data_IF_284236128125
#
_entry.id   IF_284236128125
#
_cell.length_a   1.000
_cell.length_b   1.000
_cell.length_c   1.000
_cell.angle_alpha   90.00
_cell.angle_beta   90.00
_cell.angle_gamma   90.00
#
_symmetry.space_group_name_H-M   'P 1'
#
loop_
_entity.id
_entity.type
_entity.pdbx_description
1 polymer ?
#
# COMPACT_ATOMS: atom_id res chain seq x y z
N UNK A 1 -12.83 -30.04 28.64
CA UNK A 1 -11.31 -30.55 27.79
C UNK A 1 -12.64 -29.81 26.61
N UNK A 2 -12.99 -28.81 25.55
CA UNK A 2 -12.77 -27.86 24.70
C UNK A 2 -11.95 -27.45 23.94
N UNK A 3 -11.26 -28.39 22.65
CA UNK A 3 -10.77 -27.94 21.55
C UNK A 3 -11.03 -27.03 20.62
N UNK A 4 -10.14 -26.05 20.21
CA UNK A 4 -10.05 -25.65 18.63
C UNK A 4 -11.87 -24.58 18.37
N UNK A 5 -11.68 -23.58 17.95
CA UNK A 5 -10.22 -23.01 16.97
C UNK A 5 -10.42 -21.09 16.90
N UNK A 6 -9.19 -20.73 17.19
CA UNK A 6 -8.51 -19.52 17.38
C UNK A 6 -8.25 -19.60 15.58
N UNK A 7 -9.31 -18.63 14.85
CA UNK A 7 -8.88 -18.24 13.55
C UNK A 7 -7.95 -16.71 14.00
N UNK A 8 -6.64 -17.39 14.01
CA UNK A 8 -5.53 -16.20 13.76
C UNK A 8 -5.77 -15.41 12.59
N UNK A 9 -6.52 -14.60 12.97
CA UNK A 9 -6.25 -13.35 12.10
C UNK A 9 -4.96 -12.68 12.50
N UNK A 10 -4.19 -12.99 11.07
CA UNK A 10 -3.11 -12.56 11.08
C UNK A 10 -2.62 -11.25 10.88
N UNK A 11 -3.18 -10.37 12.48
CA UNK A 11 -2.88 -8.63 12.52
C UNK A 11 -1.52 -8.45 12.27
N UNK A 12 -1.48 -7.98 10.91
CA UNK A 12 0.40 -7.45 10.87
C UNK A 12 0.20 -5.84 11.47
N UNK A 13 0.41 -5.89 12.95
CA UNK A 13 0.59 -4.96 13.86
C UNK A 13 1.50 -3.88 12.86
N UNK A 14 2.97 -4.30 12.41
CA UNK A 14 3.71 -3.33 11.71
C UNK A 14 4.42 -3.96 10.48
N UNK A 15 5.10 -2.85 9.96
CA UNK A 15 5.85 -3.46 9.04
C UNK A 15 7.19 -3.28 9.10
N UNK A 16 8.58 -4.31 9.12
CA UNK A 16 9.90 -3.84 9.45
C UNK A 16 10.43 -4.12 7.60
N UNK A 17 11.32 -2.89 7.74
CA UNK A 17 12.45 -3.22 6.54
C UNK A 17 13.86 -2.86 6.62
N UNK A 18 14.22 -3.77 6.44
CA UNK A 18 16.11 -3.88 6.79
C UNK A 18 16.82 -3.03 5.80
N UNK A 19 17.34 -1.66 6.44
CA UNK A 19 18.42 -0.81 4.97
C UNK A 19 19.64 -1.11 5.53
N UNK A 20 20.78 -2.17 4.80
CA UNK A 20 21.94 -2.14 5.63
C UNK A 20 22.01 -2.44 7.26
N UNK A 21 22.40 -1.15 7.89
CA UNK A 21 22.27 -1.23 9.59
C UNK A 21 21.36 -0.80 10.11
N UNK A 22 20.44 -0.30 9.59
CA UNK A 22 18.99 0.44 9.85
C UNK A 22 18.20 -0.52 9.89
N UNK A 23 17.06 -0.56 10.57
CA UNK A 23 15.58 -0.88 10.78
C UNK A 23 14.90 0.13 10.44
N UNK A 24 13.70 0.08 9.04
CA UNK A 24 12.55 1.21 9.78
C UNK A 24 11.25 0.67 9.63
N UNK A 25 10.69 0.78 11.00
CA UNK A 25 9.63 -0.31 11.87
C UNK A 25 8.63 0.98 11.30
N UNK A 26 7.44 0.27 10.87
CA UNK A 26 6.17 1.39 10.52
C UNK A 26 4.94 1.02 11.13
N UNK A 27 4.29 1.60 11.96
CA UNK A 27 3.05 0.57 13.25
C UNK A 27 2.25 1.94 13.81
N UNK A 28 1.15 1.94 13.59
CA UNK A 28 0.20 2.78 13.89
C UNK A 28 0.11 3.93 13.38
N UNK A 29 0.43 4.33 11.90
CA UNK A 29 0.57 5.96 11.28
C UNK A 29 1.89 6.66 11.85
N UNK A 30 3.12 5.69 12.45
CA UNK A 30 4.14 5.82 12.69
C UNK A 30 5.27 5.52 12.59
N UNK A 31 6.42 6.11 12.53
CA UNK A 31 7.39 5.37 12.12
C UNK A 31 8.79 5.91 12.82
N UNK A 32 9.32 4.32 13.39
CA UNK A 32 10.79 4.29 13.92
C UNK A 32 11.96 4.06 13.43
N UNK A 33 12.95 4.47 13.86
CA UNK A 33 14.59 3.76 12.87
C UNK A 33 15.30 3.23 13.88
N UNK A 34 15.60 1.90 13.91
CA UNK A 34 16.38 1.73 14.78
C UNK A 34 17.96 1.32 14.23
N UNK A 35 18.70 1.34 15.11
CA UNK A 35 20.40 0.87 14.26
C UNK A 35 20.39 -0.58 15.01
N UNK A 36 20.74 -1.23 14.20
CA UNK A 36 20.92 -2.91 14.45
C UNK A 36 22.90 -2.92 14.55
N UNK A 37 23.40 -2.37 13.93
CA UNK A 37 24.47 -2.77 13.91
C UNK A 37 25.33 -1.13 13.88
N UNK A 38 26.36 -1.21 15.02
CA UNK A 38 27.35 0.29 15.17
C UNK A 38 27.45 0.62 13.78
N UNK A 39 27.46 1.92 13.65
CA UNK A 39 28.68 2.68 12.32
C UNK A 39 27.21 2.25 11.12
N UNK A 40 28.02 3.34 9.80
CA UNK A 40 27.33 3.90 8.89
C UNK A 40 26.85 5.06 9.21
N UNK A 41 25.95 5.54 7.77
CA UNK A 41 25.06 6.52 8.18
C UNK A 41 23.63 5.69 7.57
N UNK A 42 22.65 6.88 7.72
CA UNK A 42 21.18 6.11 7.58
C UNK A 42 21.13 6.10 6.01
N UNK A 43 21.18 5.22 5.30
CA UNK A 43 20.95 5.35 3.95
C UNK A 43 19.75 6.06 2.89
N UNK A 44 18.68 6.15 3.85
CA UNK A 44 17.62 6.14 3.06
C UNK A 44 17.38 7.81 3.64
N UNK A 45 16.22 8.81 2.94
CA UNK A 45 15.73 9.40 3.26
C UNK A 45 14.34 9.75 3.53
N UNK A 46 13.36 9.64 4.53
CA UNK A 46 11.73 9.74 4.79
C UNK A 46 11.60 11.23 4.19
N UNK A 47 10.21 10.98 3.49
CA UNK A 47 9.34 12.36 3.17
C UNK A 47 7.78 12.19 3.42
N UNK A 48 7.22 13.06 3.92
CA UNK A 48 5.70 12.99 3.71
C UNK A 48 5.26 13.83 2.65
N UNK A 49 4.41 12.54 2.11
CA UNK A 49 3.89 13.36 0.65
C UNK A 49 2.34 12.85 0.91
N UNK A 50 1.60 13.89 0.75
CA UNK A 50 0.18 13.50 0.65
C UNK A 50 0.01 13.25 2.13
N UNK A 51 -0.79 12.07 1.84
CA UNK A 51 -1.52 10.74 3.17
C UNK A 51 -0.24 9.78 3.16
N UNK A 52 1.09 9.65 2.42
CA UNK A 52 2.24 8.59 2.53
C UNK A 52 3.29 9.21 2.95
N UNK A 53 3.84 8.26 3.72
CA UNK A 53 5.09 7.96 4.12
C UNK A 53 6.12 7.53 2.82
N UNK A 54 7.30 8.21 2.41
CA UNK A 54 7.54 7.77 1.40
C UNK A 54 9.43 7.78 1.99
N UNK A 55 10.10 6.76 1.91
CA UNK A 55 10.98 6.23 2.07
C UNK A 55 11.96 6.30 0.78
N UNK A 56 13.12 6.66 0.19
CA UNK A 56 14.02 6.97 -1.03
C UNK A 56 15.34 6.36 -0.70
N UNK A 57 15.94 5.55 -0.99
CA UNK A 57 17.24 5.12 -1.18
C UNK A 57 17.94 5.32 -2.49
N UNK A 58 19.25 6.17 -2.30
CA UNK A 58 20.60 6.67 -3.40
C UNK A 58 20.51 5.40 -4.47
N UNK A 59 20.08 4.17 -3.75
CA UNK A 59 20.09 2.64 -4.45
C UNK A 59 19.26 2.71 -5.62
N UNK A 60 18.07 3.34 -5.53
CA UNK A 60 17.31 2.87 -6.49
C UNK A 60 15.91 2.54 -5.79
N UNK A 61 15.83 2.33 -4.31
CA UNK A 61 14.60 1.37 -4.32
C UNK A 61 13.70 2.83 -3.45
N UNK A 62 12.42 2.93 -3.55
CA UNK A 62 11.34 4.00 -3.17
C UNK A 62 10.30 3.00 -2.55
N UNK A 63 10.20 3.25 -1.25
CA UNK A 63 8.87 2.63 -0.65
C UNK A 63 8.01 3.43 -0.24
N UNK A 64 6.98 3.06 -0.19
CA UNK A 64 5.61 4.11 -0.24
C UNK A 64 4.56 3.02 1.11
N UNK A 65 4.14 3.98 2.15
CA UNK A 65 3.35 3.72 2.75
C UNK A 65 2.15 4.49 3.48
N UNK A 66 0.56 4.08 3.41
CA UNK A 66 -0.31 4.79 3.22
C UNK A 66 -0.89 4.96 4.80
N UNK A 67 0.08 4.58 5.63
CA UNK A 67 -0.02 4.54 7.17
C UNK A 67 -1.21 3.59 7.63
N UNK A 68 -1.59 2.88 6.60
CA UNK A 68 -2.45 1.27 7.68
C UNK A 68 -1.39 0.50 6.81
N UNK A 69 -2.46 -0.07 5.75
CA UNK A 69 -2.07 -1.66 5.48
C UNK A 69 -1.45 -1.34 4.01
N UNK A 70 -1.56 -0.77 3.28
CA UNK A 70 -0.89 -0.63 1.37
C UNK A 70 0.75 -0.39 1.91
N UNK A 71 1.80 -1.10 1.51
CA UNK A 71 2.84 -1.28 0.99
C UNK A 71 3.15 -0.98 -0.54
N UNK A 72 4.19 0.16 -1.14
CA UNK A 72 4.10 -0.05 -2.62
C UNK A 72 6.08 0.47 -2.47
N UNK A 73 6.47 -1.03 -3.09
CA UNK A 73 7.85 -1.14 -3.66
C UNK A 73 8.08 -0.62 -5.06
N UNK A 74 9.02 0.05 -5.31
CA UNK A 74 9.50 0.58 -6.34
C UNK A 74 10.94 0.29 -6.28
N UNK A 75 11.69 -0.14 -7.40
CA UNK A 75 12.97 -1.08 -7.57
C UNK A 75 13.23 -0.21 -9.16
N UNK A 76 14.37 0.43 -9.01
CA UNK A 76 15.19 0.95 -10.59
C UNK A 76 15.61 -0.51 -11.12
N UNK A 77 15.73 -0.32 -12.31
CA UNK A 77 15.94 -1.29 -12.95
C UNK A 77 17.03 -1.92 -13.34
N UNK A 78 18.28 -1.60 -12.22
CA UNK A 78 19.31 -2.19 -11.86
C UNK A 78 19.25 -3.42 -10.76
N UNK A 79 18.41 -3.34 -10.39
CA UNK A 79 17.55 -4.84 -9.83
C UNK A 79 17.04 -5.89 -10.23
N UNK A 80 16.68 -5.68 -11.79
CA UNK A 80 15.81 -6.55 -12.68
C UNK A 80 16.91 -8.07 -12.61
N UNK A 81 15.88 -9.03 -11.83
CA UNK A 81 15.95 -10.59 -11.86
C UNK A 81 17.17 -10.85 -10.95
N UNK A 82 17.50 -9.41 -9.94
CA UNK A 82 18.23 -9.81 -8.75
C UNK A 82 17.55 -9.81 -7.26
N UNK A 83 16.27 -9.94 -7.26
CA UNK A 83 15.70 -10.26 -6.35
C UNK A 83 15.14 -11.22 -6.18
N UNK A 84 14.01 -11.64 -4.97
CA UNK A 84 13.77 -12.60 -4.71
C UNK A 84 12.19 -12.42 -3.64
N UNK A 85 11.27 -13.04 -2.91
CA UNK A 85 9.91 -12.61 -2.55
C UNK A 85 9.08 -12.94 -2.59
N UNK A 86 7.97 -12.65 -2.28
CA UNK A 86 6.47 -12.52 -2.27
C UNK A 86 6.03 -11.69 -3.38
N UNK A 87 7.13 -10.48 -3.85
CA UNK A 87 7.14 -9.82 -5.04
C UNK A 87 7.76 -10.43 -6.11
N UNK A 88 8.13 -11.15 -6.32
CA UNK A 88 8.74 -11.90 -7.15
C UNK A 88 9.80 -12.01 -7.76
N UNK A 89 10.81 -11.98 -8.88
CA UNK A 89 12.02 -11.70 -9.13
C UNK A 89 12.50 -10.24 -9.70
N UNK A 90 11.16 -9.36 -10.40
CA UNK A 90 11.35 -8.65 -11.13
C UNK A 90 12.37 -9.30 -12.56
N UNK A 91 11.80 -10.00 -12.88
CA UNK A 91 12.77 -10.53 -14.56
C UNK A 91 12.38 -10.40 -15.31
N UNK A 92 10.95 -9.89 -15.65
CA UNK A 92 9.77 -9.97 -16.34
C UNK A 92 8.62 -10.41 -16.75
N UNK A 93 8.79 -11.68 -16.20
CA UNK A 93 8.26 -12.89 -16.62
C UNK A 93 7.31 -13.10 -15.45
N UNK A 94 5.96 -12.92 -15.62
CA UNK A 94 5.03 -13.05 -14.71
C UNK A 94 5.16 -15.30 -14.56
N UNK A 95 5.51 -16.00 -15.70
CA UNK A 95 5.12 -17.00 -15.19
C UNK A 95 6.12 -18.33 -14.13
N UNK A 96 7.19 -17.03 -13.98
CA UNK A 96 8.17 -18.13 -12.96
C UNK A 96 8.21 -16.82 -11.50
N UNK A 97 7.24 -15.94 -11.29
CA UNK A 97 7.52 -15.35 -10.13
C UNK A 97 7.03 -15.63 -8.88
N UNK A 98 6.23 -17.29 -8.81
CA UNK A 98 6.13 -18.12 -7.86
C UNK A 98 7.03 -18.80 -7.93
N UNK A 99 8.25 -18.75 -7.39
CA UNK A 99 9.51 -19.12 -7.08
C UNK A 99 9.83 -19.33 -5.69
N UNK A 100 9.70 -20.54 -5.39
CA UNK A 100 10.26 -20.92 -3.73
C UNK A 100 11.88 -20.05 -3.21
N UNK A 101 11.77 -20.24 -2.10
CA UNK A 101 13.18 -19.88 -1.52
C UNK A 101 14.13 -21.35 -1.43
N UNK A 102 13.49 -22.18 -1.87
CA UNK A 102 14.51 -23.40 -2.30
C UNK A 102 14.41 -23.18 -4.09
N UNK A 103 14.38 -21.81 -4.80
CA UNK A 103 14.48 -22.18 -6.12
C UNK A 103 13.80 -23.16 -6.96
N UNK A 104 11.96 -23.58 -6.74
CA UNK A 104 11.76 -24.17 -7.03
C UNK A 104 10.31 -23.07 -7.48
N UNK A 105 10.20 -23.70 -9.63
CA UNK A 105 8.73 -22.71 -9.68
C UNK A 105 7.87 -23.88 -9.28
N UNK A 106 6.90 -23.14 -8.96
CA UNK A 106 5.53 -23.97 -8.21
C UNK A 106 4.01 -23.29 -8.57
N UNK A 107 3.05 -23.69 -9.43
CA UNK A 107 1.86 -23.69 -9.65
C UNK A 107 1.35 -22.83 -8.18
N UNK A 108 1.15 -23.73 -6.94
CA UNK A 108 0.42 -22.95 -5.98
C UNK A 108 0.87 -21.64 -4.98
N UNK A 109 0.02 -20.86 -5.27
CA UNK A 109 0.56 -19.85 -4.12
C UNK A 109 0.64 -19.82 -3.05
N UNK A 110 -0.57 -20.79 -2.22
CA UNK A 110 -0.36 -21.40 -1.19
C UNK A 110 1.38 -21.72 -0.51
N UNK A 111 1.45 -22.76 -1.46
CA UNK A 111 2.71 -23.35 -1.41
C UNK A 111 4.04 -22.62 -1.74
N UNK A 112 3.92 -21.78 -2.32
CA UNK A 112 4.66 -20.05 -2.39
C UNK A 112 5.03 -19.34 -1.59
N UNK A 113 3.75 -18.96 -1.02
CA UNK A 113 3.49 -17.73 0.49
C UNK A 113 4.01 -18.74 1.58
N UNK A 114 3.95 -19.62 1.78
CA UNK A 114 4.19 -20.20 3.11
C UNK A 114 5.95 -20.59 2.90
N UNK A 115 6.80 -20.63 1.58
CA UNK A 115 7.99 -21.06 1.16
C UNK A 115 8.93 -19.88 1.59
N UNK A 116 8.45 -18.54 2.06
CA UNK A 116 9.24 -16.98 2.17
C UNK A 116 8.60 -16.51 3.44
N UNK A 117 8.26 -17.70 4.63
CA UNK A 117 8.01 -17.39 6.23
C UNK A 117 8.92 -16.87 6.85
N UNK A 118 9.62 -15.90 7.30
CA UNK A 118 10.69 -15.19 8.12
C UNK A 118 10.85 -16.39 9.16
N UNK A 119 10.23 -16.85 9.75
CA UNK A 119 10.36 -17.75 10.93
C UNK A 119 9.53 -19.36 10.92
N UNK A 120 10.32 -20.12 11.17
CA UNK A 120 10.13 -21.51 11.07
C UNK A 120 8.81 -21.73 12.04
N UNK A 121 8.66 -21.58 12.88
CA UNK A 121 7.68 -21.50 13.92
C UNK A 121 6.28 -20.92 13.42
N UNK A 122 6.18 -20.08 12.20
CA UNK A 122 5.34 -19.31 12.41
C UNK A 122 4.52 -20.62 11.45
N UNK A 123 3.14 -20.48 11.44
CA UNK A 123 1.97 -21.97 11.19
C UNK A 123 2.25 -21.82 9.48
N UNK A 124 1.85 -22.62 8.57
CA UNK A 124 1.69 -22.76 7.21
C UNK A 124 0.16 -22.36 7.04
N UNK A 125 -0.23 -21.69 6.36
CA UNK A 125 -1.83 -20.92 5.64
C UNK A 125 -1.63 -22.15 4.90
N UNK A 126 -3.51 -23.00 4.97
CA UNK A 126 -4.19 -23.41 4.61
C UNK A 126 -4.96 -22.95 3.37
N UNK A 127 -4.65 -21.49 3.05
CA UNK A 127 -5.49 -20.89 2.12
C UNK A 127 -6.79 -20.30 2.97
N UNK A 128 -7.06 -18.79 2.66
CA UNK A 128 -8.39 -18.58 3.56
C UNK A 128 -9.68 -18.98 2.63
N UNK A 129 -10.92 -19.15 3.17
CA UNK A 129 -12.17 -19.11 2.36
C UNK A 129 -12.18 -17.49 2.26
N UNK A 130 -13.14 -17.42 1.04
CA UNK A 130 -13.67 -15.93 0.91
C UNK A 130 -14.76 -15.60 1.92
N UNK A 131 -13.73 -14.05 2.37
CA UNK A 131 -14.18 -13.56 3.21
C UNK A 131 -16.07 -13.76 3.30
N UNK A 132 -16.28 -13.37 2.04
CA UNK A 132 -17.58 -13.22 2.20
C UNK A 132 -18.94 -13.81 1.80
N UNK A 133 -17.92 -15.56 2.03
CA UNK A 133 -18.71 -16.51 2.34
C UNK A 133 -19.23 -17.06 3.61
N UNK A 134 -18.14 -16.11 4.13
CA UNK A 134 -17.88 -16.65 5.83
C UNK A 134 -18.99 -15.11 6.64
N UNK A 135 -19.14 -14.32 6.18
CA UNK A 135 -19.62 -13.11 6.06
C UNK A 135 -20.67 -12.62 4.98
N UNK A 136 -21.49 -13.57 4.96
CA UNK A 136 -22.77 -13.17 4.06
C UNK A 136 -23.23 -11.66 4.01
N UNK A 137 -23.61 -11.72 5.43
CA UNK A 137 -24.45 -10.35 5.68
C UNK A 137 -23.76 -9.22 5.00
N UNK A 138 -22.32 -9.35 4.97
CA UNK A 138 -21.57 -7.88 4.16
C UNK A 138 -21.44 -8.12 2.80
N UNK A 139 -21.63 -8.96 1.95
CA UNK A 139 -21.21 -9.41 0.67
C UNK A 139 -22.31 -7.90 -0.18
N UNK A 140 -23.22 -7.76 -0.19
CA UNK A 140 -23.98 -6.79 -0.54
C UNK A 140 -23.54 -5.81 -0.34
N UNK A 141 -23.35 -5.25 0.56
CA UNK A 141 -22.70 -3.73 1.02
C UNK A 141 -21.20 -3.45 0.25
N UNK A 142 -20.43 -4.44 0.63
CA UNK A 142 -19.27 -4.92 -0.46
C UNK A 142 -19.29 -4.36 -1.85
N UNK A 143 -20.24 -5.08 -2.12
CA UNK A 143 -20.12 -5.27 -3.75
C UNK A 143 -20.78 -3.88 -4.53
N UNK A 144 -21.60 -3.57 -3.45
CA UNK A 144 -22.21 -1.64 -3.74
C UNK A 144 -21.36 -0.86 -3.34
N UNK A 145 -20.75 -0.89 -2.42
CA UNK A 145 -19.66 0.45 -2.52
C UNK A 145 -18.09 0.13 -3.49
N UNK A 146 -17.91 -0.99 -3.71
CA UNK A 146 -16.64 -1.32 -4.22
C UNK A 146 -16.89 -1.01 -5.60
N UNK A 147 -18.15 -0.94 -6.26
CA UNK A 147 -18.08 -0.47 -7.63
C UNK A 147 -18.19 0.80 -8.66
N UNK A 148 -17.57 1.53 -7.24
CA UNK A 148 -17.04 2.68 -7.75
C UNK A 148 -15.83 2.54 -8.38
N UNK A 149 -15.15 1.39 -8.02
CA UNK A 149 -13.73 1.12 -9.26
C UNK A 149 -14.65 0.70 -10.62
N UNK A 150 -15.67 0.22 -10.44
CA UNK A 150 -16.01 -0.55 -12.63
C UNK A 150 -16.39 0.85 -12.80
N UNK A 151 -17.47 1.67 -12.00
CA UNK A 151 -18.40 2.86 -12.50
C UNK A 151 -17.88 4.01 -13.34
N UNK A 152 -18.12 4.77 -13.40
CA UNK A 152 -17.92 5.88 -14.56
C UNK A 152 -17.09 6.89 -14.39
N UNK A 153 -16.54 6.83 -13.04
CA UNK A 153 -16.28 7.47 -11.89
C UNK A 153 -14.36 7.36 -12.34
N UNK A 154 -14.16 6.11 -12.84
CA UNK A 154 -13.09 5.27 -12.85
C UNK A 154 -12.43 5.28 -14.64
N UNK A 155 -13.78 5.75 -15.67
CA UNK A 155 -14.05 5.30 -16.88
C UNK A 155 -12.55 6.52 -17.81
N UNK A 156 -11.60 6.90 -17.32
CA UNK A 156 -10.48 7.28 -18.22
C UNK A 156 -9.30 6.30 -17.56
N UNK A 157 -9.40 5.15 -16.50
CA UNK A 157 -8.21 4.78 -15.92
C UNK A 157 -8.54 3.21 -17.04
N UNK A 158 -9.62 3.11 -16.91
CA UNK A 158 -10.44 1.63 -17.57
C UNK A 158 -9.45 1.31 -18.58
N UNK A 159 -9.11 2.16 -19.43
CA UNK A 159 -8.39 1.95 -20.72
C UNK A 159 -6.69 1.40 -20.70
N UNK A 160 -6.03 1.73 -19.20
CA UNK A 160 -4.66 1.59 -19.43
C UNK A 160 -4.13 0.71 -17.72
N UNK A 161 -5.81 0.52 -17.27
CA UNK A 161 -5.35 -0.10 -15.80
C UNK A 161 -6.86 -1.25 -15.56
N UNK A 162 -6.76 -2.59 -15.75
CA UNK A 162 -7.73 -3.12 -15.78
C UNK A 162 -8.52 -2.90 -14.11
N UNK A 163 -9.75 -2.65 -13.90
CA UNK A 163 -10.21 -2.99 -12.75
C UNK A 163 -10.75 -4.14 -11.42
N UNK A 164 -10.93 -4.88 -12.47
CA UNK A 164 -11.97 -6.27 -12.06
C UNK A 164 -11.05 -6.83 -10.81
N UNK A 165 -9.63 -7.32 -10.69
CA UNK A 165 -8.83 -7.24 -9.99
C UNK A 165 -8.87 -6.69 -8.61
N UNK A 166 -8.62 -5.20 -9.02
CA UNK A 166 -9.04 -4.45 -7.68
C UNK A 166 -10.27 -4.35 -7.27
N UNK A 167 -11.69 -4.49 -7.69
CA UNK A 167 -12.92 -4.84 -8.00
C UNK A 167 -12.82 -6.35 -6.73
N UNK A 168 -12.25 -6.78 -7.27
CA UNK A 168 -12.45 -8.10 -6.18
C UNK A 168 -11.81 -8.41 -5.14
N UNK A 169 -10.43 -7.48 -5.19
CA UNK A 169 -9.71 -7.17 -3.88
C UNK A 169 -10.70 -6.20 -2.76
N UNK A 170 -10.97 -5.12 -3.62
CA UNK A 170 -11.70 -4.17 -2.33
C UNK A 170 -13.12 -5.05 -1.74
N UNK A 171 -13.69 -5.91 -2.53
CA UNK A 171 -15.15 -6.85 -1.83
C UNK A 171 -14.33 -7.61 -1.04
N UNK A 172 -13.10 -8.21 -1.21
CA UNK A 172 -12.99 -9.37 -0.11
C UNK A 172 -12.28 -8.48 0.81
N UNK A 173 -11.63 -7.59 0.81
CA UNK A 173 -11.13 -7.14 2.10
C UNK A 173 -12.57 -6.13 3.10
N UNK A 174 -14.05 -5.33 2.21
CA UNK A 174 -14.55 -4.77 2.86
C UNK A 174 -15.41 -6.11 3.29
N UNK A 175 -15.40 -7.50 2.85
CA UNK A 175 -16.57 -8.39 3.40
C UNK A 175 -15.51 -9.37 4.89
N UNK A 176 -14.15 -9.31 4.90
CA UNK A 176 -13.39 -9.29 5.46
C UNK A 176 -13.08 -8.57 6.96
N UNK A 177 -13.21 -7.08 6.98
CA UNK A 177 -13.34 -6.03 7.96
C UNK A 177 -14.64 -5.80 8.98
N UNK A 178 -14.71 -6.75 9.71
CA UNK A 178 -16.08 -6.85 10.23
C UNK A 178 -16.06 -6.87 11.84
N UNK A 179 -15.07 -6.22 12.62
CA UNK A 179 -14.24 -6.11 13.75
C UNK A 179 -14.60 -4.29 13.86
N UNK A 180 -15.05 -3.87 13.06
CA UNK A 180 -14.92 -1.94 13.34
C UNK A 180 -13.91 -1.41 12.16
N UNK A 181 -13.99 -0.42 11.75
CA UNK A 181 -13.34 -0.20 10.58
C UNK A 181 -13.70 -0.38 8.76
N UNK A 182 -14.99 -0.63 8.85
CA UNK A 182 -15.39 -1.09 7.29
C UNK A 182 -15.23 -0.56 6.58
N UNK A 183 -15.36 0.94 6.45
CA UNK A 183 -15.24 2.15 5.45
C UNK A 183 -13.18 2.71 5.50
N UNK A 184 -12.42 1.80 6.90
CA UNK A 184 -11.24 2.56 6.54
C UNK A 184 -10.78 1.15 4.98
N UNK A 185 -11.00 -0.11 5.64
CA UNK A 185 -10.35 -1.12 4.39
C UNK A 185 -11.32 -0.72 3.00
N UNK A 186 -12.43 -0.45 2.65
CA UNK A 186 -13.19 0.26 1.27
C UNK A 186 -11.87 1.37 0.84
N UNK A 187 -12.26 2.56 1.83
CA UNK A 187 -11.22 3.27 1.13
C UNK A 187 -9.66 3.31 0.88
N UNK A 188 -9.24 2.35 1.76
CA UNK A 188 -8.07 1.88 1.13
C UNK A 188 -7.77 1.11 -0.06
N UNK A 189 -8.49 0.01 -0.36
CA UNK A 189 -8.75 -0.69 -1.42
C UNK A 189 -8.55 0.07 -2.99
N UNK A 190 -9.95 1.31 -2.32
CA UNK A 190 -10.30 2.20 -3.93
C UNK A 190 -9.24 3.15 -4.01
N UNK A 191 -8.64 3.35 -2.77
CA UNK A 191 -7.03 4.76 -2.85
C UNK A 191 -5.96 3.73 -3.72
N UNK A 192 -5.91 2.59 -3.49
CA UNK A 192 -4.51 2.07 -4.13
C UNK A 192 -5.19 1.27 -5.71
N UNK A 193 -6.58 1.53 -6.18
CA UNK A 193 -6.09 1.93 -7.20
C UNK A 193 -6.34 3.53 -8.27
N UNK A 194 -6.79 3.98 -7.57
CA UNK A 194 -6.40 5.42 -7.71
C UNK A 194 -5.39 5.79 -8.01
N UNK A 195 -4.36 4.88 -7.02
CA UNK A 195 -2.66 5.51 -7.02
C UNK A 195 -2.05 5.01 -8.12
N UNK A 196 -2.99 3.48 -8.54
CA UNK A 196 -2.55 2.63 -9.81
C UNK A 196 -2.52 3.66 -10.91
N UNK A 197 -3.43 4.00 -10.96
CA UNK A 197 -4.50 5.12 -12.20
C UNK A 197 -3.46 6.28 -12.23
N UNK A 198 -2.97 6.54 -11.14
CA UNK A 198 -2.28 7.93 -10.84
C UNK A 198 -0.67 7.94 -11.46
N UNK A 199 -0.26 6.78 -11.22
CA UNK A 199 1.43 6.14 -11.53
C UNK A 199 1.39 6.06 -13.60
N UNK A 200 0.09 5.66 -13.96
CA UNK A 200 -0.10 5.80 -15.14
C UNK A 200 -0.52 7.10 -16.44
N UNK A 201 -0.69 8.36 -14.90
CA UNK A 201 -0.58 9.97 -15.66
C UNK A 201 -1.99 9.96 -15.49
N UNK A 202 -2.97 8.85 -14.49
CA UNK A 202 -4.43 9.23 -15.45
C UNK A 202 -4.71 9.68 -13.93
N UNK A 203 -5.23 11.37 -13.40
CA UNK A 203 -5.51 11.75 -12.07
C UNK A 203 -6.89 11.70 -11.93
N UNK A 204 -7.50 10.39 -10.65
CA UNK A 204 -9.10 10.47 -10.45
C UNK A 204 -9.52 10.97 -9.35
N UNK A 205 -10.24 11.98 -9.20
CA UNK A 205 -10.90 12.81 -7.81
C UNK A 205 -12.10 12.29 -7.53
N UNK A 206 -12.26 10.95 -6.85
CA UNK A 206 -13.02 9.72 -6.39
C UNK A 206 -13.65 10.26 -4.90
N UNK A 207 -13.17 10.85 -4.26
CA UNK A 207 -13.44 10.93 -2.69
C UNK A 207 -14.69 12.07 -2.89
N UNK A 208 -15.77 12.02 -1.98
CA UNK A 208 -16.44 13.21 -1.72
C UNK A 208 -17.08 13.09 -0.15
N UNK A 209 -17.84 14.31 -0.09
CA UNK A 209 -18.13 14.42 1.45
C UNK A 209 -19.07 12.76 1.91
N UNK A 210 -19.92 12.33 1.28
CA UNK A 210 -20.42 10.71 1.51
C UNK A 210 -19.74 9.68 1.20
N UNK A 211 -17.82 9.78 0.59
CA UNK A 211 -17.19 8.92 0.24
C UNK A 211 -15.87 9.06 0.71
N UNK A 212 -15.48 8.29 1.69
CA UNK A 212 -14.16 8.28 2.38
C UNK A 212 -13.75 9.97 2.05
N UNK A 213 -14.12 10.86 2.83
CA UNK A 213 -14.03 11.68 3.21
C UNK A 213 -12.67 12.29 3.25
N UNK A 214 -12.12 13.83 3.60
CA UNK A 214 -11.21 14.32 3.55
C UNK A 214 -10.81 15.41 4.39
N UNK A 215 -10.64 15.54 5.58
CA UNK A 215 -10.55 16.83 6.21
C UNK A 215 -9.50 17.73 6.09
N UNK A 216 -9.29 18.02 5.22
CA UNK A 216 -7.87 19.07 5.00
C UNK A 216 -8.30 20.19 5.62
N UNK A 217 -9.47 20.90 5.46
CA UNK A 217 -9.77 22.40 6.16
C UNK A 217 -10.08 22.10 7.73
N UNK A 218 -9.93 21.32 8.76
CA UNK A 218 -9.03 21.24 9.62
C UNK A 218 -7.79 21.48 10.10
N UNK A 219 -6.80 21.95 8.94
CA UNK A 219 -5.59 22.35 9.11
C UNK A 219 -5.39 23.93 8.88
N UNK A 220 -6.64 24.20 8.30
CA UNK A 220 -6.69 26.03 8.22
C UNK A 220 -6.44 26.65 9.28
N UNK A 221 -5.30 27.79 9.18
CA UNK A 221 -6.11 28.48 10.39
C UNK A 221 -7.53 29.42 9.58
N UNK A 222 -8.11 30.22 11.06
CA UNK A 222 -9.59 30.67 10.72
C UNK A 222 -9.61 31.26 9.81
N UNK A 223 -8.81 32.25 8.94
CA UNK A 223 -8.65 32.80 8.36
C UNK A 223 -8.09 33.00 7.00
N UNK A 224 -7.66 31.79 6.89
CA UNK A 224 -6.84 31.21 5.95
C UNK A 224 -7.16 30.06 5.25
N UNK A 225 -7.32 29.72 3.82
CA UNK A 225 -7.36 28.33 2.90
C UNK A 225 -6.23 28.05 2.21
N UNK A 226 -5.50 27.12 3.26
CA UNK A 226 -3.81 26.80 2.63
C UNK A 226 -4.06 25.68 2.35
N UNK A 227 -4.73 24.64 3.10
CA UNK A 227 -4.56 23.19 3.04
C UNK A 227 -5.89 22.58 2.21
N UNK A 228 -5.59 22.00 0.86
CA UNK A 228 -6.55 21.48 0.13
C UNK A 228 -6.30 20.18 -0.13
N UNK A 229 -7.60 19.60 -0.43
CA UNK A 229 -7.61 18.20 -1.18
C UNK A 229 -7.24 18.04 -2.19
N UNK A 230 -5.87 17.51 -3.02
CA UNK A 230 -4.86 17.00 -3.73
C UNK A 230 -5.02 15.56 -4.18
N UNK A 231 -6.23 15.21 -5.09
CA UNK A 231 -6.44 13.76 -5.45
C UNK A 231 -4.90 13.29 -5.96
N UNK A 232 -4.21 13.79 -6.49
CA UNK A 232 -2.94 13.02 -6.91
C UNK A 232 -1.68 13.85 -6.82
N UNK A 233 -1.82 14.74 -5.62
CA UNK A 233 -0.66 15.46 -4.82
C UNK A 233 -0.30 16.72 -6.03
N UNK A 234 1.12 17.15 -5.42
CA UNK A 234 2.07 17.91 -6.34
C UNK A 234 3.20 17.17 -6.31
N UNK A 235 3.73 17.08 -7.81
CA UNK A 235 4.52 16.37 -7.87
C UNK A 235 6.11 16.75 -7.36
N UNK A 236 6.53 18.11 -6.83
CA UNK A 236 7.41 18.13 -5.85
C UNK A 236 6.88 19.60 -5.30
N UNK A 237 7.02 19.92 -3.72
CA UNK A 237 7.12 20.83 -3.15
C UNK A 237 8.62 21.50 -2.45
N UNK A 238 8.60 22.40 -2.13
CA UNK A 238 10.02 22.88 -1.40
C UNK A 238 9.29 22.87 0.19
N UNK A 239 9.89 22.16 1.34
CA UNK A 239 9.41 22.11 2.14
C UNK A 239 10.85 22.22 2.94
N UNK A 240 10.99 22.44 4.46
CA UNK A 240 12.04 22.41 5.71
C UNK A 240 12.94 21.11 5.60
N UNK A 241 12.42 19.74 5.11
CA UNK A 241 13.13 18.68 5.00
C UNK A 241 13.70 18.32 3.42
N UNK A 242 13.06 19.20 2.56
CA UNK A 242 13.26 19.17 0.98
C UNK A 242 14.00 20.91 0.48
N UNK A 243 14.49 21.72 1.10
CA UNK A 243 15.07 23.03 0.82
C UNK A 243 15.20 23.19 -0.56
N UNK A 244 15.70 22.11 -1.47
CA UNK A 244 16.11 22.48 -2.91
C UNK A 244 14.95 22.28 -3.87
N UNK A 245 13.64 21.49 -3.40
CA UNK A 245 12.85 20.88 -4.10
C UNK A 245 13.25 20.31 -5.50
N UNK A 246 14.09 19.64 -5.12
CA UNK A 246 14.26 18.40 -6.09
C UNK A 246 13.85 17.09 -5.62
N UNK A 247 12.86 16.86 -6.33
CA UNK A 247 12.54 14.91 -6.15
C UNK A 247 12.93 14.46 -7.00
N UNK A 248 13.46 13.57 -7.00
CA UNK A 248 13.33 12.35 -8.07
C UNK A 248 12.02 12.29 -9.05
N UNK A 249 12.23 12.63 -10.46
CA UNK A 249 11.44 12.42 -11.18
C UNK A 249 10.49 11.62 -11.64
N UNK A 250 10.71 10.01 -11.01
CA UNK A 250 9.83 9.16 -10.59
C UNK A 250 8.52 8.78 -10.26
N UNK A 251 8.93 9.64 -9.21
CA UNK A 251 7.19 9.86 -8.16
C UNK A 251 6.84 11.42 -8.46
N UNK A 252 5.43 10.94 -9.24
CA UNK A 252 4.22 11.48 -9.49
C UNK A 252 3.86 11.97 -8.02
N UNK A 253 2.85 13.14 -8.02
CA UNK A 253 2.20 13.80 -6.62
C UNK A 253 1.72 12.60 -6.17
N UNK A 254 1.14 12.78 -4.89
CA UNK A 254 0.51 11.38 -3.99
C UNK A 254 -0.89 11.74 -3.50
N UNK A 255 -1.73 11.33 -3.65
CA UNK A 255 -3.03 11.88 -2.49
C UNK A 255 -3.11 12.43 -1.56
N UNK A 256 -3.44 13.45 -1.33
CA UNK A 256 -3.94 13.60 -0.13
C UNK A 256 -3.60 15.55 0.19
N UNK A 257 -3.26 15.85 1.51
CA UNK A 257 -2.85 17.40 1.56
C UNK A 257 -1.89 18.22 1.26
N UNK A 258 -2.36 19.14 1.12
CA UNK A 258 -1.41 20.40 0.17
C UNK A 258 -1.44 21.76 0.91
N UNK A 259 0.08 22.16 1.29
CA UNK A 259 -0.54 23.54 1.97
C UNK A 259 0.08 24.02 0.34
N UNK A 260 -0.77 25.71 0.38
CA UNK A 260 -0.54 26.25 -0.83
C UNK A 260 0.33 27.17 -0.41
N UNK A 261 1.59 27.02 0.09
CA UNK A 261 2.91 27.70 0.06
C UNK A 261 3.74 28.22 -0.73
#
# INVERSE_FOLDING_TARGET
MKPETSVGSLTVFWFFFLFQNYELILSDGNYEVIQRIPGGEIPFTIRLMGIYLVADTDAGLTLMWDKKTSVFIKLSSNFKGQVCGLCGNFDGNGINDFTTRSQSVVGDVIEFGNSWKVSPTCPDTKGSKNPCTTNPYRASWAKKQCSIITSTVFASCHSQIEPNEYYDACVTDACACDTGGDCECFCTAVAAYAQKCNEAGICISWRTPSICPVFCDYYNPKEECEWHYKPCGAPCIKTCRNKSGNCSHELQGLEGKKNCA
#
